data_IF_020447706279
#
_entry.id   IF_020447706279
#
_cell.length_a   1.000
_cell.length_b   1.000
_cell.length_c   1.000
_cell.angle_alpha   90.00
_cell.angle_beta   90.00
_cell.angle_gamma   90.00
#
_symmetry.space_group_name_H-M   'P 1'
#
loop_
_entity.id
_entity.type
_entity.pdbx_description
1 polymer ?
#
# COMPACT_ATOMS: atom_id res chain seq x y z
N UNK A 1 -7.88 16.02 -1.45
CA UNK A 1 -7.14 16.24 -2.83
C UNK A 1 -7.66 15.93 -3.72
N UNK A 2 -7.48 16.52 -5.28
CA UNK A 2 -7.93 16.02 -6.47
C UNK A 2 -6.90 14.56 -6.79
N UNK A 3 -8.21 13.69 -7.74
CA UNK A 3 -6.77 12.75 -8.34
C UNK A 3 -6.12 12.58 -9.19
N UNK A 4 -6.26 13.71 -10.01
CA UNK A 4 -5.33 14.28 -10.64
C UNK A 4 -3.64 14.76 -9.93
N UNK A 5 -3.71 15.65 -9.23
CA UNK A 5 -3.25 16.19 -8.34
C UNK A 5 -2.30 14.86 -7.68
N UNK A 6 -3.10 13.98 -7.22
CA UNK A 6 -2.42 12.63 -6.43
C UNK A 6 -1.67 11.96 -7.73
N UNK A 7 -2.23 11.68 -9.11
CA UNK A 7 -1.92 11.08 -9.70
C UNK A 7 -0.46 11.39 -10.00
N UNK A 8 -0.14 13.01 -10.53
CA UNK A 8 0.98 14.07 -10.42
C UNK A 8 2.05 13.56 -9.37
N UNK A 9 2.01 13.68 -8.36
CA UNK A 9 2.47 13.21 -7.03
C UNK A 9 3.17 12.09 -6.92
N UNK A 10 2.28 11.01 -7.50
CA UNK A 10 2.75 9.54 -7.48
C UNK A 10 3.87 9.50 -8.68
N UNK A 11 3.26 9.65 -10.00
CA UNK A 11 3.92 9.12 -10.90
C UNK A 11 5.06 9.65 -11.32
N UNK A 12 5.46 10.55 -10.25
CA UNK A 12 7.33 11.09 -10.21
C UNK A 12 7.46 10.31 -9.41
N UNK A 13 6.97 9.68 -8.61
CA UNK A 13 7.52 8.48 -7.46
C UNK A 13 7.53 6.82 -8.12
N UNK A 14 6.75 6.93 -9.09
CA UNK A 14 6.84 5.34 -9.34
C UNK A 14 7.37 5.29 -10.96
N UNK A 15 7.88 3.85 -10.31
CA UNK A 15 8.86 3.18 -12.08
C UNK A 15 8.05 3.44 -13.08
N UNK A 16 6.43 2.49 -13.12
CA UNK A 16 5.72 2.12 -14.10
C UNK A 16 4.41 3.07 -13.85
N UNK A 17 4.81 4.48 -13.99
CA UNK A 17 3.19 5.35 -13.71
C UNK A 17 2.38 5.28 -14.56
N UNK A 18 2.31 4.40 -16.15
CA UNK A 18 1.14 3.65 -16.86
C UNK A 18 0.09 3.27 -16.02
N UNK A 19 0.70 1.74 -15.18
CA UNK A 19 -0.03 1.19 -14.42
C UNK A 19 -0.84 2.33 -13.59
N UNK A 20 -0.56 3.26 -12.87
CA UNK A 20 -1.13 3.94 -11.85
C UNK A 20 -1.93 5.14 -12.74
N UNK A 21 -1.95 5.19 -13.51
CA UNK A 21 -2.85 6.17 -14.98
C UNK A 21 -3.82 5.45 -15.02
N UNK A 22 -3.59 3.67 -15.63
CA UNK A 22 -4.93 3.00 -15.89
C UNK A 22 -5.50 3.03 -14.91
N UNK A 23 -4.67 2.72 -13.65
CA UNK A 23 -5.79 2.14 -12.22
C UNK A 23 -6.57 3.13 -12.09
N UNK A 24 -6.30 4.64 -12.15
CA UNK A 24 -6.54 6.13 -11.45
C UNK A 24 -8.42 6.12 -12.47
N UNK A 25 -7.71 5.76 -13.76
CA UNK A 25 -8.77 6.43 -14.52
C UNK A 25 -10.05 5.37 -14.85
N UNK A 26 -9.73 4.08 -15.30
CA UNK A 26 -10.47 2.60 -14.57
C UNK A 26 -11.46 3.09 -13.20
N UNK A 27 -10.81 3.02 -12.09
CA UNK A 27 -11.20 3.89 -11.12
C UNK A 27 -12.60 4.89 -11.40
N UNK A 28 -12.08 6.10 -11.94
CA UNK A 28 -13.17 7.19 -12.11
C UNK A 28 -14.55 6.79 -13.40
N UNK A 29 -13.85 6.07 -14.15
CA UNK A 29 -15.04 5.59 -15.42
C UNK A 29 -15.93 4.92 -15.09
N UNK A 30 -15.67 3.71 -13.65
CA UNK A 30 -16.45 3.07 -13.06
C UNK A 30 -17.11 3.03 -11.79
N UNK A 31 -16.61 4.49 -11.39
CA UNK A 31 -17.46 5.01 -10.09
C UNK A 31 -16.82 4.23 -9.47
N UNK A 32 -15.75 3.88 -9.01
CA UNK A 32 -15.50 2.83 -7.85
C UNK A 32 -15.27 4.07 -6.40
N UNK A 33 -15.90 3.47 -5.53
CA UNK A 33 -14.85 4.20 -3.96
C UNK A 33 -13.96 3.53 -3.45
N UNK A 34 -12.92 2.67 -3.52
CA UNK A 34 -11.97 2.00 -3.42
C UNK A 34 -11.36 1.56 -4.37
N UNK A 35 -10.33 2.34 -4.34
CA UNK A 35 -8.64 1.27 -5.18
C UNK A 35 -7.67 0.99 -4.09
N UNK A 36 -7.25 -0.08 -4.32
CA UNK A 36 -6.08 -0.58 -3.49
C UNK A 36 -4.92 -1.15 -4.65
N UNK A 37 -3.76 -0.36 -4.30
CA UNK A 37 -2.61 -0.43 -5.21
C UNK A 37 -1.56 -1.12 -4.39
N UNK A 38 -1.04 -2.04 -5.03
CA UNK A 38 -0.14 -3.34 -4.49
C UNK A 38 1.67 -2.20 -5.04
N UNK A 39 2.16 -1.78 -4.23
CA UNK A 39 3.10 -1.01 -4.07
C UNK A 39 4.48 -1.56 -3.63
N UNK A 40 5.17 -2.28 -4.75
CA UNK A 40 6.73 -2.45 -3.81
C UNK A 40 8.15 -1.19 -4.05
N UNK A 41 8.79 -1.14 -3.34
CA UNK A 41 10.09 -0.38 -3.30
C UNK A 41 11.15 -0.99 -2.77
N UNK A 42 11.95 -1.62 -3.50
CA UNK A 42 12.99 -2.76 -3.16
C UNK A 42 12.57 -4.00 -2.91
N UNK A 43 12.70 -4.47 -1.52
CA UNK A 43 11.93 -5.76 -1.14
C UNK A 43 10.67 -5.32 -0.13
N UNK A 44 10.27 -4.33 0.06
CA UNK A 44 9.46 -3.85 0.97
C UNK A 44 7.94 -3.73 -0.22
N UNK A 45 7.23 -4.11 0.50
CA UNK A 45 5.47 -3.84 -0.03
C UNK A 45 4.84 -3.32 0.81
N UNK A 46 4.01 -2.45 0.28
CA UNK A 46 2.59 -2.34 1.23
C UNK A 46 1.53 -1.75 0.15
N UNK A 47 0.35 -1.88 0.80
CA UNK A 47 -1.14 -1.59 -0.48
C UNK A 47 -1.31 -0.27 0.38
N UNK A 48 -1.48 0.57 -0.83
CA UNK A 48 -2.46 2.17 -0.61
C UNK A 48 -3.60 1.64 -1.16
N UNK A 49 -4.73 1.62 0.18
CA UNK A 49 -5.50 2.06 -0.03
C UNK A 49 -6.33 3.83 -0.15
N UNK A 50 -6.68 4.04 -1.42
CA UNK A 50 -7.32 5.09 -2.07
C UNK A 50 -9.02 5.05 -1.45
N UNK A 51 -9.15 6.06 -1.02
CA UNK A 51 -10.80 6.23 -0.88
C UNK A 51 -11.24 7.50 -1.69
N UNK A 52 -12.12 6.91 -2.67
CA UNK A 52 -12.33 8.33 -3.83
C UNK A 52 -14.02 8.52 -3.35
N UNK A 53 -14.00 10.08 -3.97
CA UNK A 53 -15.98 10.54 -4.13
C UNK A 53 -15.72 9.73 -5.43
N UNK A 54 -17.02 8.77 -5.74
CA UNK A 54 -17.15 8.51 -7.11
C UNK A 54 -18.13 9.54 -7.65
N UNK A 55 -18.29 10.96 -7.06
CA UNK A 55 -19.21 11.71 -7.80
C UNK A 55 -18.44 12.98 -8.46
N UNK A 56 -17.59 13.23 -7.95
CA UNK A 56 -16.71 14.38 -8.20
C UNK A 56 -14.53 14.19 -8.36
N UNK A 57 -14.47 12.70 -7.92
CA UNK A 57 -13.27 11.97 -7.97
C UNK A 57 -12.77 13.07 -6.97
N UNK A 58 -12.95 13.31 -6.03
CA UNK A 58 -11.75 13.71 -4.80
C UNK A 58 -11.18 12.65 -4.25
N UNK A 59 -10.11 12.51 -3.98
CA UNK A 59 -9.38 11.39 -2.64
C UNK A 59 -10.07 11.70 -1.28
N UNK A 60 -10.59 11.37 -0.83
CA UNK A 60 -11.27 11.05 0.38
C UNK A 60 -10.08 11.14 1.88
N UNK A 61 -9.60 9.63 1.44
CA UNK A 61 -8.55 9.28 2.40
C UNK A 61 -7.64 8.52 1.53
N UNK A 62 -6.40 8.60 2.15
CA UNK A 62 -5.52 7.04 1.60
C UNK A 62 -4.67 7.01 3.18
N UNK A 63 -4.61 5.46 2.76
CA UNK A 63 -3.95 4.63 3.67
C UNK A 63 -2.97 3.54 3.31
N UNK A 64 -1.54 3.67 4.16
CA UNK A 64 -0.78 2.39 3.65
C UNK A 64 -0.94 1.53 4.53
N UNK A 65 -1.42 0.18 3.81
CA UNK A 65 -1.01 -1.30 5.06
C UNK A 65 -0.02 -1.88 4.70
N UNK A 66 0.12 -1.92 5.79
CA UNK A 66 1.75 -2.32 5.89
C UNK A 66 1.38 -3.67 5.98
N UNK A 67 1.71 -5.10 5.45
CA UNK A 67 2.02 -6.49 5.79
C UNK A 67 2.65 -6.92 6.96
N UNK A 68 2.85 -7.14 7.83
CA UNK A 68 3.97 -7.20 8.68
C UNK A 68 4.32 -8.61 9.06
N UNK A 69 3.22 -9.89 8.54
CA UNK A 69 3.94 -11.26 8.73
C UNK A 69 2.43 -11.78 8.76
N UNK A 70 1.82 -13.01 8.49
CA UNK A 70 0.91 -14.09 8.82
C UNK A 70 1.59 -15.26 9.10
N UNK A 71 0.71 -16.15 10.02
CA UNK A 71 0.75 -17.07 11.10
C UNK A 71 1.98 -17.02 12.18
N UNK A 72 3.41 -18.24 11.72
CA UNK A 72 4.51 -18.30 12.21
C UNK A 72 5.22 -17.53 11.87
N UNK A 73 5.03 -16.84 11.00
CA UNK A 73 5.60 -15.56 10.59
C UNK A 73 5.64 -13.71 11.02
N UNK A 74 4.44 -13.79 11.54
CA UNK A 74 4.12 -13.15 11.89
C UNK A 74 5.38 -12.17 13.67
N UNK A 75 5.82 -11.01 13.68
CA UNK A 75 6.23 -10.54 14.74
C UNK A 75 5.64 -10.66 16.10
N UNK A 76 6.54 -10.12 17.05
CA UNK A 76 6.08 -9.85 18.06
C UNK A 76 5.03 -9.02 18.21
N UNK A 77 4.04 -8.81 19.28
CA UNK A 77 3.02 -7.52 19.87
C UNK A 77 4.33 -6.50 20.06
N UNK A 78 5.62 -6.95 20.82
CA UNK A 78 6.38 -5.83 20.68
C UNK A 78 6.33 -4.96 19.83
N UNK A 79 7.26 -5.80 18.68
CA UNK A 79 7.95 -5.65 17.63
C UNK A 79 6.91 -4.69 16.06
N UNK A 80 5.37 -5.55 16.94
CA UNK A 80 4.59 -4.76 15.82
C UNK A 80 4.15 -3.39 16.32
N UNK A 81 4.05 -3.45 17.70
CA UNK A 81 3.80 -2.13 18.33
C UNK A 81 4.86 -1.03 18.06
N UNK A 82 6.28 -1.25 18.23
CA UNK A 82 7.23 -0.66 18.05
C UNK A 82 7.37 0.04 16.56
N UNK A 83 7.49 -0.82 15.44
CA UNK A 83 6.91 -0.64 13.96
C UNK A 83 5.64 0.47 13.79
N UNK A 84 4.09 0.23 14.45
CA UNK A 84 3.37 0.89 14.62
C UNK A 84 3.46 2.65 14.97
N UNK A 85 3.83 2.65 16.51
CA UNK A 85 4.15 3.50 16.66
C UNK A 85 4.94 4.77 16.27
N UNK A 86 6.45 4.01 15.20
CA UNK A 86 6.61 4.98 14.34
C UNK A 86 5.99 5.34 13.23
N UNK A 87 5.24 4.21 12.73
CA UNK A 87 4.51 4.97 11.75
C UNK A 87 2.92 5.67 11.63
N UNK A 88 2.86 5.84 12.98
CA UNK A 88 1.58 6.52 13.62
C UNK A 88 0.03 5.77 13.15
N UNK A 89 0.25 4.48 13.24
CA UNK A 89 -0.40 3.37 12.82
C UNK A 89 -0.85 2.68 13.71
N UNK A 90 -1.72 1.76 13.35
CA UNK A 90 -2.95 1.03 14.22
C UNK A 90 -2.39 -0.44 13.30
N UNK A 91 -2.80 -1.32 14.33
CA UNK A 91 -2.60 -3.03 13.95
C UNK A 91 -3.68 -3.15 13.63
N UNK A 92 -3.93 -4.28 12.46
CA UNK A 92 -5.42 -4.46 12.07
C UNK A 92 -5.17 -6.18 12.05
N UNK A 93 -5.88 -7.33 12.99
CA UNK A 93 -5.41 -8.52 12.26
C UNK A 93 -6.74 -8.98 11.57
N UNK A 94 -6.01 -9.94 10.36
CA UNK A 94 -7.05 -10.41 9.72
C UNK A 94 -6.93 -11.96 9.25
N UNK A 95 -7.42 -12.29 10.11
CA UNK A 95 -6.90 -14.39 9.61
C UNK A 95 -6.18 -14.24 10.60
N UNK A 96 -4.98 -14.83 10.24
CA UNK A 96 -3.61 -15.19 10.95
C UNK A 96 -2.49 -14.09 10.29
N UNK A 97 -2.96 -12.79 9.29
CA UNK A 97 -2.34 -11.92 8.97
C UNK A 97 -2.63 -10.87 9.19
N UNK A 98 -1.39 -10.17 9.92
CA UNK A 98 -1.03 -8.89 10.41
C UNK A 98 -0.87 -7.70 9.39
N UNK A 99 -1.47 -6.57 9.52
CA UNK A 99 -1.25 -5.26 8.61
C UNK A 99 -0.60 -3.81 9.96
N UNK A 100 0.06 -3.08 9.21
CA UNK A 100 -0.05 -1.84 10.12
C UNK A 100 -0.82 -0.96 9.16
N UNK A 101 -1.73 -0.02 9.83
CA UNK A 101 -2.51 1.24 8.59
C UNK A 101 -1.80 2.50 9.48
N UNK A 102 -1.45 3.20 8.15
CA UNK A 102 -0.86 3.69 8.30
C UNK A 102 -1.59 5.09 7.36
N UNK A 103 -2.23 6.33 8.25
CA UNK A 103 -3.42 7.48 7.04
C UNK A 103 -2.45 8.42 7.66
N UNK A 104 -2.42 8.85 5.52
CA UNK A 104 -2.05 9.85 4.93
C UNK A 104 -3.37 11.25 5.69
N UNK A 105 -2.45 12.19 6.62
CA UNK A 105 -3.64 13.38 7.13
C UNK A 105 -2.99 14.63 6.59
N UNK A 106 -2.65 14.73 5.42
CA UNK A 106 -1.78 15.94 4.62
C UNK A 106 -0.88 16.94 5.30
N UNK A 107 -0.26 16.39 6.43
CA UNK A 107 0.51 17.55 7.16
C UNK A 107 1.90 17.63 6.50
N UNK A 108 2.25 16.35 5.73
CA UNK A 108 3.74 16.22 4.71
C UNK A 108 3.42 15.78 3.33
N UNK A 109 4.57 15.87 2.39
CA UNK A 109 4.30 15.51 0.88
C UNK A 109 4.03 14.68 1.08
N UNK A 110 3.10 13.63 0.37
CA UNK A 110 2.86 12.41 -0.04
C UNK A 110 4.34 11.97 -0.53
N UNK A 111 5.02 12.46 -1.36
CA UNK A 111 6.53 11.61 -1.36
C UNK A 111 7.31 11.58 0.09
N UNK A 112 7.35 12.18 0.81
CA UNK A 112 7.90 11.99 2.38
C UNK A 112 6.99 11.16 3.18
N UNK A 113 5.90 11.46 2.86
CA UNK A 113 4.73 10.27 3.47
C UNK A 113 5.74 8.69 2.88
N UNK A 114 5.17 8.69 1.88
CA UNK A 114 6.00 7.15 1.77
C UNK A 114 6.90 6.99 1.85
N UNK A 115 7.89 7.70 1.84
CA UNK A 115 9.56 7.26 2.33
C UNK A 115 9.88 7.25 2.79
N UNK A 116 8.95 7.77 4.54
CA UNK A 116 9.02 7.31 5.79
C UNK A 116 8.38 6.63 6.30
N UNK A 117 7.65 5.47 5.32
CA UNK A 117 6.70 4.40 5.75
C UNK A 117 7.96 2.86 4.67
N UNK A 118 8.58 2.88 4.06
CA UNK A 118 9.31 2.42 3.33
C UNK A 118 10.54 3.00 4.11
N UNK A 119 11.21 3.53 4.70
CA UNK A 119 12.30 3.94 5.56
C UNK A 119 12.54 2.57 6.86
N UNK A 120 11.38 2.95 7.23
CA UNK A 120 10.77 2.29 8.54
C UNK A 120 10.77 1.11 8.46
N UNK A 121 10.37 0.71 7.24
CA UNK A 121 10.18 -0.81 7.14
C UNK A 121 11.10 -1.34 6.55
N UNK A 122 12.13 -0.43 5.92
CA UNK A 122 13.73 -1.85 5.35
C UNK A 122 14.08 -1.19 6.32
N UNK A 123 14.54 -0.17 7.08
CA UNK A 123 15.65 0.47 8.03
C UNK A 123 16.62 0.94 7.37
N UNK A 124 16.08 1.82 6.19
CA UNK A 124 17.30 2.49 5.34
C UNK A 124 16.65 3.18 4.18
N UNK A 125 16.83 4.25 3.83
CA UNK A 125 16.26 5.35 2.95
C UNK A 125 16.37 4.81 1.04
N UNK A 126 15.03 4.23 0.81
CA UNK A 126 15.16 3.44 -0.43
C UNK A 126 15.82 4.62 -1.85
N UNK A 127 17.01 4.44 -2.33
CA UNK A 127 16.52 4.84 -3.51
C UNK A 127 15.75 5.12 -4.32
N UNK A 128 15.44 3.94 -4.90
CA UNK A 128 14.72 3.60 -5.70
C UNK A 128 13.05 4.31 -5.98
N UNK A 129 12.27 4.02 -7.12
CA UNK A 129 11.01 4.62 -7.40
C UNK A 129 10.23 3.25 -6.80
N UNK A 130 8.85 3.28 -6.51
CA UNK A 130 8.13 2.27 -6.35
C UNK A 130 7.75 2.03 -7.64
N UNK A 131 7.08 0.95 -7.54
CA UNK A 131 6.63 -0.27 -8.52
C UNK A 131 5.42 -0.45 -8.29
N UNK A 132 4.29 -0.22 -9.26
CA UNK A 132 2.77 -0.96 -8.95
C UNK A 132 3.20 -2.12 -9.39
N UNK A 133 2.59 -3.37 -8.49
CA UNK A 133 2.66 -4.65 -8.95
C UNK A 133 1.18 -4.94 -9.27
N UNK A 134 0.26 -4.55 -8.41
CA UNK A 134 -1.12 -5.17 -9.06
C UNK A 134 -2.28 -3.84 -8.47
N UNK A 135 -3.47 -3.79 -9.10
CA UNK A 135 -4.30 -2.95 -8.44
C UNK A 135 -5.65 -4.00 -8.42
N UNK A 136 -6.85 -3.26 -7.52
CA UNK A 136 -7.88 -3.89 -7.16
C UNK A 136 -8.81 -2.61 -6.81
N UNK A 137 -10.26 -3.02 -7.16
CA UNK A 137 -11.53 -2.64 -6.40
C UNK A 137 -12.20 -2.94 -5.18
N UNK A 138 -11.22 -4.20 -4.50
CA UNK A 138 -11.82 -5.24 -3.75
C UNK A 138 -10.94 -5.50 -3.07
N UNK A 139 -10.64 -5.67 -1.91
CA UNK A 139 -9.63 -6.06 -0.62
C UNK A 139 -9.31 -7.56 -0.94
N UNK A 140 -10.45 -7.91 -1.24
CA UNK A 140 -10.06 -9.29 -0.81
C UNK A 140 -9.72 -10.49 -2.47
N UNK A 141 -9.53 -9.81 -3.21
CA UNK A 141 -8.75 -10.61 -4.41
C UNK A 141 -7.27 -10.45 -4.65
N UNK A 142 -6.70 -9.39 -3.92
CA UNK A 142 -5.35 -9.85 -4.09
C UNK A 142 -4.36 -10.35 -3.35
N UNK A 143 -4.79 -11.23 -2.37
CA UNK A 143 -3.86 -12.32 -2.12
C UNK A 143 -4.50 -14.01 -2.75
N UNK A 144 -3.73 -14.50 -3.64
CA UNK A 144 -3.43 -15.83 -3.76
C UNK A 144 -2.10 -16.55 -3.70
N UNK A 145 -2.20 -16.79 -2.32
CA UNK A 145 -1.37 -17.46 -1.56
C UNK A 145 -0.29 -18.51 -3.73
N UNK A 146 1.03 -17.60 -3.41
CA UNK A 146 1.68 -18.35 -4.48
C UNK A 146 1.77 -19.83 -3.84
N UNK A 147 1.06 -20.77 -4.83
CA UNK A 147 0.97 -22.63 -4.42
C UNK A 147 2.43 -22.78 -3.91
N UNK A 148 2.95 -23.38 -3.00
CA UNK A 148 4.12 -24.16 -2.16
C UNK A 148 4.89 -24.78 -3.27
N UNK A 149 6.21 -24.40 -3.74
CA UNK A 149 6.80 -25.20 -4.67
C UNK A 149 6.40 -26.58 -4.41
N UNK A 150 5.98 -27.06 -5.80
CA UNK A 150 5.89 -28.52 -5.80
C UNK A 150 6.95 -29.20 -4.91
N UNK A 151 6.64 -30.16 -4.07
CA UNK A 151 7.54 -30.76 -3.29
C UNK A 151 8.44 -31.75 -4.28
N UNK A 152 9.43 -31.51 -4.59
CA UNK A 152 10.31 -33.22 -5.51
C UNK A 152 10.35 -34.10 -4.12
N UNK A 153 9.34 -34.97 -4.33
CA UNK A 153 9.33 -36.51 -3.84
C UNK A 153 8.81 -36.30 -2.52
N UNK A 154 8.71 -38.14 -2.28
CA UNK A 154 9.49 -39.11 -3.00
C UNK A 154 9.23 -39.58 -3.88
#
# INVERSE_FOLDING_TARGET
>A
MKLDVLVEKLSNLTANSEELLVAIEEANILGMNHLYLSIRRGNARAILALHINPFDGNLISLIAMIPIGCGKQSPSIEEANKLAKSLEGLIMVVGECSYILSGYDGSKDIAEFLSDIFSKITGASPSDKFLIEEYSYDLFTEYQEDPPPASSLP
#
